data_IF_419654862725
#
_entry.id   IF_419654862725
#
_cell.length_a   1.000
_cell.length_b   1.000
_cell.length_c   1.000
_cell.angle_alpha   90.00
_cell.angle_beta   90.00
_cell.angle_gamma   90.00
#
_symmetry.space_group_name_H-M   'P 1'
#
loop_
_entity.id
_entity.type
_entity.pdbx_description
1 polymer ?
#
# COMPACT_ATOMS: atom_id res chain seq x y z
N UNK A 1 -10.49 -3.59 -13.58
CA UNK A 1 -9.99 -4.06 -12.55
C UNK A 1 -9.64 -2.41 -11.58
N UNK A 2 -10.71 -2.34 -11.14
CA UNK A 2 -10.74 -1.05 -10.30
C UNK A 2 -10.14 -1.67 -8.49
N UNK A 3 -10.02 -2.41 -8.10
CA UNK A 3 -9.49 -2.43 -6.89
C UNK A 3 -8.21 -2.86 -6.73
N UNK A 4 -7.42 -3.43 -7.82
CA UNK A 4 -6.12 -3.47 -7.46
C UNK A 4 -5.68 -2.07 -8.00
N UNK A 5 -5.93 -0.76 -8.33
CA UNK A 5 -5.87 0.88 -8.61
C UNK A 5 -6.00 0.83 -7.01
N UNK A 6 -7.01 0.62 -6.16
CA UNK A 6 -7.38 1.10 -5.15
C UNK A 6 -6.04 0.46 -4.11
N UNK A 7 -5.44 -0.51 -4.40
CA UNK A 7 -4.57 -1.37 -3.27
C UNK A 7 -3.43 -0.83 -3.60
N UNK A 8 -3.09 -0.67 -5.06
CA UNK A 8 -1.38 0.35 -5.27
C UNK A 8 -1.27 1.34 -4.72
N UNK A 9 -2.77 2.23 -4.97
CA UNK A 9 -2.43 3.47 -4.70
C UNK A 9 -2.05 3.80 -3.05
N UNK A 10 -2.74 2.47 -2.01
CA UNK A 10 -2.71 2.65 -0.58
C UNK A 10 -1.12 2.11 -0.10
N UNK A 11 -0.86 1.23 -0.84
CA UNK A 11 0.79 0.60 -0.48
C UNK A 11 1.84 1.16 -1.04
N UNK A 12 1.27 2.11 -1.66
CA UNK A 12 2.61 3.21 -2.36
C UNK A 12 2.57 4.78 -1.84
N UNK A 13 1.08 5.04 -0.76
CA UNK A 13 0.94 6.30 -0.37
C UNK A 13 2.12 6.52 0.54
N UNK A 14 2.85 5.87 1.11
CA UNK A 14 3.46 6.36 2.43
C UNK A 14 5.38 6.46 1.82
N UNK A 15 5.66 6.11 0.19
CA UNK A 15 6.37 5.83 -0.38
C UNK A 15 6.45 7.39 -1.08
N UNK A 16 5.40 7.25 -1.91
CA UNK A 16 5.37 8.87 -2.12
C UNK A 16 5.52 10.07 -1.96
N UNK A 17 5.07 9.90 -0.42
CA UNK A 17 5.50 10.89 0.54
C UNK A 17 6.40 11.43 0.74
N UNK A 18 7.07 9.97 1.22
CA UNK A 18 8.99 9.89 1.43
C UNK A 18 10.04 10.26 0.40
N UNK A 19 9.11 9.73 -0.57
CA UNK A 19 10.46 9.53 -2.06
C UNK A 19 11.50 10.73 -2.22
N UNK A 20 10.77 12.12 -2.09
CA UNK A 20 11.62 13.52 -2.26
C UNK A 20 13.12 13.41 -1.29
N UNK A 21 12.65 12.77 -0.10
CA UNK A 21 13.50 12.87 0.73
C UNK A 21 14.53 12.15 0.89
N UNK A 22 14.04 10.58 0.01
CA UNK A 22 14.79 9.23 -0.05
C UNK A 22 15.21 9.44 -1.44
N UNK A 23 15.54 10.38 -2.20
CA UNK A 23 16.07 10.20 -3.59
C UNK A 23 17.51 9.58 -3.63
N UNK A 24 17.37 8.17 -4.76
CA UNK A 24 18.38 7.33 -4.93
C UNK A 24 18.67 6.12 -4.03
N UNK A 25 17.54 6.01 -2.98
CA UNK A 25 17.29 4.57 -2.66
C UNK A 25 16.69 3.65 -3.48
N UNK A 26 16.87 2.55 -3.47
CA UNK A 26 15.88 1.31 -3.60
C UNK A 26 15.33 1.17 -2.79
N UNK A 27 14.03 0.39 -2.68
CA UNK A 27 13.04 0.45 -1.76
C UNK A 27 12.34 -1.35 -2.25
N UNK A 28 12.99 -2.25 -1.62
CA UNK A 28 12.20 -3.25 -2.11
C UNK A 28 10.52 -3.71 -1.33
N UNK A 29 9.53 -3.71 -1.99
CA UNK A 29 8.23 -4.40 -1.91
C UNK A 29 8.18 -5.86 -1.62
N UNK A 30 8.41 -6.30 -0.39
CA UNK A 30 8.23 -7.95 -0.41
C UNK A 30 6.75 -7.79 0.46
N UNK A 31 6.47 -9.26 0.72
CA UNK A 31 5.63 -9.81 1.15
C UNK A 31 4.99 -9.40 2.14
N UNK A 32 5.97 -8.93 3.35
CA UNK A 32 5.64 -8.35 4.84
C UNK A 32 5.29 -6.82 4.38
N UNK A 33 6.23 -6.24 3.53
CA UNK A 33 6.24 -4.65 3.20
C UNK A 33 4.52 -4.83 3.13
N UNK A 34 4.07 -5.63 2.04
CA UNK A 34 2.37 -5.80 1.90
C UNK A 34 1.53 -6.23 2.93
N UNK A 35 1.53 -7.57 3.56
CA UNK A 35 1.25 -7.55 4.58
C UNK A 35 1.43 -6.44 5.73
N UNK A 36 2.16 -5.74 6.06
CA UNK A 36 2.36 -4.42 7.20
C UNK A 36 1.02 -3.39 6.59
N UNK A 37 1.12 -3.12 5.52
CA UNK A 37 0.50 -2.05 4.53
C UNK A 37 -0.72 -2.67 4.43
N UNK A 38 -1.10 -3.40 4.01
CA UNK A 38 -2.37 -3.70 3.56
C UNK A 38 -3.18 -4.92 4.49
N UNK A 39 -2.63 -5.72 5.37
CA UNK A 39 -2.70 -6.78 6.03
C UNK A 39 -4.28 -6.59 7.34
N UNK A 40 -3.95 -5.14 7.91
CA UNK A 40 -5.05 -4.62 8.77
C UNK A 40 -6.31 -4.41 8.19
N UNK A 41 -6.47 -3.69 6.96
CA UNK A 41 -7.31 -3.22 5.79
C UNK A 41 -8.06 -4.63 5.08
N UNK A 42 -6.96 -5.67 4.93
CA UNK A 42 -8.14 -6.56 4.00
C UNK A 42 -8.70 -8.03 5.17
N UNK A 43 -8.29 -7.92 6.41
CA UNK A 43 -8.96 -8.26 7.55
C UNK A 43 -10.26 -7.67 7.84
N UNK A 44 -10.76 -6.29 7.91
CA UNK A 44 -11.72 -6.00 8.07
C UNK A 44 -12.67 -6.08 6.98
N UNK A 45 -13.44 -6.81 7.02
CA UNK A 45 -14.50 -7.06 5.50
C UNK A 45 -14.88 -5.72 5.11
N UNK A 46 -15.66 -5.04 6.39
CA UNK A 46 -15.93 -3.80 5.79
C UNK A 46 -15.80 -3.15 5.15
N UNK A 47 -13.95 -2.22 6.05
CA UNK A 47 -13.07 -1.46 5.50
C UNK A 47 -13.02 -1.76 3.62
N UNK A 48 -12.45 -3.10 3.75
CA UNK A 48 -12.23 -3.64 2.19
C UNK A 48 -13.74 -3.53 0.95
N UNK A 49 -14.87 -3.34 1.98
CA UNK A 49 -15.73 -3.13 0.93
C UNK A 49 -16.33 -1.16 0.47
N UNK A 50 -15.55 -0.71 1.06
CA UNK A 50 -15.71 1.00 1.57
C UNK A 50 -14.21 1.42 0.44
N UNK A 51 -13.16 0.43 1.12
CA UNK A 51 -11.50 1.32 0.83
C UNK A 51 -11.19 1.06 -0.38
N UNK A 52 -11.29 -0.20 -0.61
CA UNK A 52 -10.83 -1.60 -2.25
C UNK A 52 -12.34 -1.65 -3.55
#
# INVERSE_FOLDING_TARGET
ARRLHTVMERLLEKISFSAPDESGTSITIDQAYVDENIGELVKDEDLSRYIL
#
